data_IF_154569049547
#
_entry.id   IF_154569049547
#
_cell.length_a   1.000
_cell.length_b   1.000
_cell.length_c   1.000
_cell.angle_alpha   90.00
_cell.angle_beta   90.00
_cell.angle_gamma   90.00
#
_symmetry.space_group_name_H-M   'P 1'
#
loop_
_entity.id
_entity.type
_entity.pdbx_description
1 polymer ?
#
# COMPACT_ATOMS: atom_id res chain seq x y z
N UNK A 1 9.67 13.85 -7.07
CA UNK A 1 9.09 12.93 -6.65
C UNK A 1 9.35 11.84 -5.28
N UNK A 2 8.72 12.05 -4.07
CA UNK A 2 8.53 11.70 -2.80
C UNK A 2 8.35 10.18 -2.47
N UNK A 3 8.93 9.33 -1.96
CA UNK A 3 8.56 7.93 -1.64
C UNK A 3 8.33 7.45 -0.15
N UNK A 4 7.34 7.13 -0.64
CA UNK A 4 7.22 5.78 0.89
C UNK A 4 6.67 4.39 0.87
N UNK A 5 7.52 3.73 1.77
CA UNK A 5 8.18 2.11 2.38
C UNK A 5 7.45 1.54 3.46
N UNK A 6 6.12 0.44 3.03
CA UNK A 6 5.41 0.50 4.11
C UNK A 6 5.51 -1.38 4.14
N UNK A 7 6.03 -1.73 5.39
CA UNK A 7 6.48 -3.32 5.11
C UNK A 7 5.45 -3.72 6.45
N UNK A 8 5.15 -4.96 6.51
CA UNK A 8 4.21 -5.36 7.22
C UNK A 8 2.59 -4.80 7.11
N UNK A 9 2.24 -4.97 6.07
CA UNK A 9 0.93 -4.70 5.38
C UNK A 9 -0.52 -5.92 5.52
N UNK A 10 -1.20 -5.74 6.33
CA UNK A 10 -1.84 -6.71 6.88
C UNK A 10 -3.14 -6.59 6.43
N UNK A 11 -4.14 -6.62 7.00
CA UNK A 11 -5.39 -6.73 6.22
C UNK A 11 -5.88 -4.94 5.65
N UNK A 12 -7.30 -5.30 4.68
CA UNK A 12 -6.85 -3.96 3.66
C UNK A 12 -7.34 -2.67 4.95
N UNK A 13 -8.42 -2.84 6.15
CA UNK A 13 -8.54 -1.78 6.55
C UNK A 13 -7.83 -1.24 8.06
N UNK A 14 -6.39 -2.60 7.59
CA UNK A 14 -5.31 -2.30 8.68
C UNK A 14 -4.57 -1.09 8.49
N UNK A 15 -3.44 -0.31 9.14
CA UNK A 15 -2.87 0.81 9.20
C UNK A 15 -1.90 0.34 8.04
N UNK A 16 -0.65 -0.39 7.21
CA UNK A 16 -0.20 -0.10 7.09
C UNK A 16 -1.13 0.01 5.11
N UNK A 17 -2.42 -0.59 4.93
CA UNK A 17 -3.08 -0.51 3.59
C UNK A 17 -3.31 0.62 3.68
N UNK A 18 -4.09 1.25 4.73
CA UNK A 18 -4.70 2.95 4.74
C UNK A 18 -3.49 3.56 4.68
N UNK A 19 -2.43 3.98 5.29
CA UNK A 19 -1.32 4.28 5.10
C UNK A 19 -0.53 4.45 3.35
N UNK A 20 -0.80 3.06 2.89
CA UNK A 20 -0.51 3.20 1.83
C UNK A 20 -1.52 3.77 0.34
N UNK A 21 -2.83 3.73 0.52
CA UNK A 21 -3.63 4.50 0.04
C UNK A 21 -3.67 5.96 0.25
N UNK A 22 -3.14 6.56 1.52
CA UNK A 22 -3.57 7.71 1.52
C UNK A 22 -2.12 7.85 0.58
N UNK A 23 -0.95 7.90 0.90
CA UNK A 23 0.76 8.54 0.61
C UNK A 23 0.74 8.48 -0.64
N UNK A 24 0.07 7.10 -1.83
CA UNK A 24 -0.44 7.31 -2.99
C UNK A 24 -1.66 8.54 -3.19
N UNK A 25 -2.38 9.01 -2.91
CA UNK A 25 -3.03 9.68 -2.77
C UNK A 25 -2.60 11.27 -2.75
N UNK A 26 -1.84 11.44 -2.24
CA UNK A 26 -0.54 12.20 -2.01
C UNK A 26 0.78 12.19 -3.03
N UNK A 27 0.06 11.51 -4.09
CA UNK A 27 1.47 11.38 -5.02
C UNK A 27 2.56 11.27 -5.15
N UNK A 28 3.08 10.12 -3.78
CA UNK A 28 4.03 9.42 -3.17
C UNK A 28 3.86 8.03 -4.37
N UNK A 29 5.49 7.63 -5.12
CA UNK A 29 5.42 6.40 -4.98
C UNK A 29 5.70 5.72 -3.80
N UNK A 30 4.52 4.26 -4.00
CA UNK A 30 4.09 3.22 -2.70
C UNK A 30 5.29 2.39 -3.17
N UNK A 31 5.97 2.01 -1.95
CA UNK A 31 5.95 0.55 -2.23
C UNK A 31 5.72 -0.25 -0.96
N UNK A 32 5.52 -1.28 -1.28
CA UNK A 32 4.40 -1.95 0.26
C UNK A 32 5.03 -3.82 0.39
N UNK A 33 5.06 -3.97 1.32
CA UNK A 33 5.67 -5.60 1.54
C UNK A 33 5.14 -6.14 2.46
N UNK A 34 4.27 -7.48 2.03
CA UNK A 34 4.10 -8.32 3.14
C UNK A 34 4.05 -9.96 3.00
N UNK A 35 3.90 -10.79 3.68
CA UNK A 35 4.16 -12.44 3.54
C UNK A 35 2.74 -12.87 2.56
N UNK A 36 1.75 -12.09 2.34
CA UNK A 36 0.85 -12.97 1.21
C UNK A 36 0.54 -12.04 0.15
N UNK A 37 1.07 -12.75 -0.55
CA UNK A 37 1.26 -12.00 -2.17
C UNK A 37 -0.07 -11.29 -2.72
N UNK A 38 -1.05 -12.27 -2.41
CA UNK A 38 -2.73 -11.81 -3.10
C UNK A 38 -3.13 -10.89 -2.00
N UNK A 39 -2.50 -10.11 -0.65
CA UNK A 39 -3.08 -8.77 -0.10
C UNK A 39 -2.42 -7.72 -0.98
N UNK A 40 -0.99 -7.89 -1.61
CA UNK A 40 -1.00 -6.68 -2.16
C UNK A 40 -1.25 -6.78 -3.82
N UNK A 41 -1.56 -7.84 -4.12
CA UNK A 41 -1.78 -7.69 -5.22
C UNK A 41 -3.09 -6.78 -4.99
N UNK A 42 -4.39 -7.43 -4.28
CA UNK A 42 -5.56 -6.64 -3.85
C UNK A 42 -5.81 -5.20 -4.00
N UNK A 43 -4.51 -5.05 -2.87
CA UNK A 43 -4.03 -3.28 -2.41
C UNK A 43 -3.72 -2.10 -3.68
N UNK A 44 -2.79 -3.28 -4.52
CA UNK A 44 -2.63 -2.38 -5.81
C UNK A 44 -3.35 -1.94 -6.76
N UNK A 45 -3.93 -3.10 -6.90
CA UNK A 45 -5.12 -2.93 -7.97
C UNK A 45 -6.53 -1.50 -7.60
N UNK A 46 -6.39 -1.56 -6.19
CA UNK A 46 -7.52 -0.78 -5.24
C UNK A 46 -6.49 1.18 -5.88
N UNK A 47 -4.94 0.83 -5.51
CA UNK A 47 -4.42 2.19 -5.70
C UNK A 47 -4.22 2.50 -6.91
N UNK A 48 -4.36 2.23 -7.93
CA UNK A 48 -3.59 1.96 -9.33
C UNK A 48 -5.13 2.43 -10.11
N UNK A 49 -6.18 2.88 -9.47
CA UNK A 49 -7.37 3.09 -10.11
C UNK A 49 -7.39 4.49 -10.53
#
# INVERSE_FOLDING_TARGET
>A
MKKAVIIGVGTEQGLGAQLAKRFASEGLHVFVASRTQSRLDALTVEIEQ
#
